data_IF_092478056995
#
_entry.id   IF_092478056995
#
_cell.length_a   1.000
_cell.length_b   1.000
_cell.length_c   1.000
_cell.angle_alpha   90.00
_cell.angle_beta   90.00
_cell.angle_gamma   90.00
#
_symmetry.space_group_name_H-M   'P 1'
#
loop_
_entity.id
_entity.type
_entity.pdbx_description
1 polymer ?
#
# COMPACT_ATOMS: atom_id res chain seq x y z
N UNK A 1 -1.42 -25.53 5.13
CA UNK A 1 -0.56 -24.90 3.81
C UNK A 1 -0.95 -23.44 3.25
N UNK A 2 -1.01 -22.96 4.27
CA UNK A 2 -1.58 -21.58 4.40
C UNK A 2 -0.16 -20.42 4.24
N UNK A 3 1.04 -20.80 5.18
CA UNK A 3 2.15 -19.56 4.96
C UNK A 3 2.63 -19.52 3.87
N UNK A 4 2.96 -20.42 2.85
CA UNK A 4 3.84 -20.44 1.62
C UNK A 4 3.46 -19.51 0.61
N UNK A 5 2.01 -19.29 0.28
CA UNK A 5 1.68 -18.21 -0.33
C UNK A 5 1.39 -17.37 0.34
N UNK A 6 1.32 -17.08 1.75
CA UNK A 6 1.56 -15.37 2.06
C UNK A 6 2.37 -15.14 2.42
N UNK A 7 3.55 -15.64 2.22
CA UNK A 7 4.99 -15.40 2.25
C UNK A 7 5.16 -15.05 0.41
N UNK A 8 5.16 -15.54 -0.45
CA UNK A 8 5.28 -15.07 -1.61
C UNK A 8 4.59 -13.66 -1.62
N UNK A 9 3.44 -13.80 -1.23
CA UNK A 9 2.31 -12.62 -1.53
C UNK A 9 3.07 -11.48 -0.34
N UNK A 10 3.50 -11.61 0.59
CA UNK A 10 4.27 -10.42 1.31
C UNK A 10 5.46 -10.13 0.77
N UNK A 11 6.14 -10.69 0.18
CA UNK A 11 7.38 -10.21 -0.25
C UNK A 11 7.13 -9.77 -1.81
N UNK A 12 6.15 -9.92 -2.71
CA UNK A 12 5.82 -9.44 -3.47
C UNK A 12 5.17 -7.93 -2.77
N UNK A 13 4.42 -7.74 -1.83
CA UNK A 13 4.09 -6.57 -1.79
C UNK A 13 5.06 -5.69 -1.63
N UNK A 14 6.20 -6.07 -0.62
CA UNK A 14 7.13 -5.45 0.03
C UNK A 14 8.13 -4.92 -1.06
N UNK A 15 8.07 -5.23 -2.23
CA UNK A 15 9.32 -5.64 -3.34
C UNK A 15 8.61 -4.51 -4.28
N UNK A 16 7.09 -4.17 -4.27
CA UNK A 16 6.47 -3.29 -5.29
C UNK A 16 6.55 -1.91 -4.08
N UNK A 17 6.64 -2.23 -2.99
CA UNK A 17 6.90 -0.95 -2.35
C UNK A 17 8.71 0.05 -2.43
N UNK A 18 9.47 -1.51 -1.98
CA UNK A 18 10.53 -0.90 -2.50
C UNK A 18 10.74 -0.55 -3.62
N UNK A 19 10.42 -0.45 -5.14
CA UNK A 19 10.68 -0.29 -6.15
C UNK A 19 9.98 0.93 -6.40
N UNK A 20 9.31 1.44 -5.69
CA UNK A 20 8.75 2.34 -6.29
C UNK A 20 9.05 3.35 -5.11
N UNK A 21 9.25 3.46 -4.19
CA UNK A 21 10.79 3.76 -3.04
C UNK A 21 11.81 4.20 -4.06
N UNK A 22 12.48 3.57 -5.06
CA UNK A 22 13.17 3.79 -5.48
C UNK A 22 13.66 4.63 -6.85
N UNK A 23 12.85 3.70 -7.78
CA UNK A 23 12.47 4.42 -9.33
C UNK A 23 11.57 5.35 -9.18
N UNK A 24 10.54 5.14 -8.30
CA UNK A 24 9.19 6.92 -8.84
C UNK A 24 9.38 7.81 -7.14
N UNK A 25 11.03 7.55 -6.37
CA UNK A 25 10.67 8.70 -5.05
C UNK A 25 10.03 8.38 -4.04
N UNK A 26 8.69 7.18 -4.43
CA UNK A 26 7.47 6.69 -3.51
C UNK A 26 6.27 7.49 -3.63
N UNK A 27 6.42 7.93 -4.92
CA UNK A 27 4.99 8.81 -5.62
C UNK A 27 3.81 8.03 -5.65
N UNK A 28 3.64 6.41 -6.07
CA UNK A 28 2.55 5.97 -5.89
C UNK A 28 2.11 5.64 -4.30
N UNK A 29 3.11 5.40 -3.33
CA UNK A 29 2.93 5.27 -1.81
C UNK A 29 2.33 6.73 -1.44
N UNK A 30 3.22 7.32 -2.05
CA UNK A 30 2.75 8.97 -1.55
C UNK A 30 0.82 8.99 -1.84
N UNK A 31 0.92 8.92 -3.21
CA UNK A 31 -0.61 8.86 -3.63
C UNK A 31 -1.53 7.88 -3.11
N UNK A 32 -1.57 6.68 -2.83
CA UNK A 32 -2.01 5.33 -1.85
C UNK A 32 -2.33 6.41 -0.52
N UNK A 33 -1.14 7.02 0.38
CA UNK A 33 -1.75 7.09 1.57
C UNK A 33 -2.84 8.59 1.41
N UNK A 34 -2.66 9.56 0.57
CA UNK A 34 -3.81 10.20 0.91
C UNK A 34 -5.07 10.16 -0.17
N UNK A 35 -5.35 9.04 -1.01
CA UNK A 35 -6.08 8.66 -1.37
C UNK A 35 -6.96 7.70 0.19
N UNK A 36 -6.27 6.95 0.91
CA UNK A 36 -6.46 6.31 2.22
C UNK A 36 -6.86 7.53 3.07
N UNK A 37 -6.41 8.69 3.39
CA UNK A 37 -6.90 9.68 3.96
C UNK A 37 -8.45 10.16 3.70
N UNK A 38 -8.61 10.20 2.45
CA UNK A 38 -9.88 10.86 1.93
C UNK A 38 -10.70 9.84 2.16
N UNK A 39 -10.82 8.84 2.10
CA UNK A 39 -11.40 7.40 2.46
C UNK A 39 -11.58 7.40 4.29
N UNK A 40 -10.76 7.64 4.74
CA UNK A 40 -11.10 7.94 5.86
C UNK A 40 -12.16 8.99 6.36
N UNK A 41 -11.51 10.06 5.98
CA UNK A 41 -12.35 11.51 6.00
C UNK A 41 -13.39 11.03 5.77
N UNK A 42 -14.06 10.42 4.28
CA UNK A 42 -15.55 10.20 4.16
C UNK A 42 -16.14 9.02 5.34
N UNK A 43 -15.40 8.27 5.39
CA UNK A 43 -16.16 7.12 6.57
C UNK A 43 -15.87 7.88 7.90
N UNK A 44 -15.43 9.23 8.33
CA UNK A 44 -15.55 9.60 9.52
C UNK A 44 -16.82 10.48 9.35
N UNK A 45 -17.00 11.05 7.98
CA UNK A 45 -18.21 11.98 8.00
C UNK A 45 -19.39 11.39 7.60
N UNK A 46 -19.30 9.73 7.15
CA UNK A 46 -20.92 9.04 7.87
C UNK A 46 -20.75 8.41 9.18
N UNK A 47 -19.97 8.91 9.90
CA UNK A 47 -20.47 8.84 11.70
C UNK A 47 -20.96 9.83 12.02
#
# INVERSE_FOLDING_TARGET
MTNKLSLILGALILGAFCFDWIVQDGAATIFLGKKGILLLEKLIFWR
#
